data_IF_916600698903
#
_entry.id   IF_916600698903
#
_cell.length_a   1.000
_cell.length_b   1.000
_cell.length_c   1.000
_cell.angle_alpha   90.00
_cell.angle_beta   90.00
_cell.angle_gamma   90.00
#
_symmetry.space_group_name_H-M   'P 1'
#
loop_
_entity.id
_entity.type
_entity.pdbx_description
1 polymer ?
#
# COMPACT_ATOMS: atom_id res chain seq x y z
N UNK A 1 7.02 7.35 8.35
CA UNK A 1 6.51 5.88 8.92
C UNK A 1 5.31 5.84 9.07
N UNK A 2 4.73 4.65 9.28
CA UNK A 2 3.23 4.71 9.44
C UNK A 2 3.55 4.43 11.36
N UNK A 3 1.63 4.80 12.05
CA UNK A 3 1.88 4.53 13.34
C UNK A 3 2.21 3.29 13.98
N UNK A 4 1.68 2.08 13.04
CA UNK A 4 1.87 0.69 12.95
C UNK A 4 3.50 0.35 13.01
N UNK A 5 4.36 0.82 12.73
CA UNK A 5 5.49 0.38 12.41
C UNK A 5 6.07 -0.30 11.22
N UNK A 6 5.16 -0.12 10.24
CA UNK A 6 5.16 0.11 8.73
C UNK A 6 6.20 1.08 8.36
N UNK A 7 6.98 0.74 7.54
CA UNK A 7 8.07 1.65 6.75
C UNK A 7 7.21 2.85 5.60
N UNK A 8 6.71 3.54 5.13
CA UNK A 8 6.27 4.23 3.91
C UNK A 8 7.37 4.16 2.81
N UNK A 9 8.55 4.39 3.22
CA UNK A 9 9.27 3.81 1.68
C UNK A 9 9.56 2.77 0.96
N UNK A 10 8.78 1.40 1.74
CA UNK A 10 8.79 0.02 1.55
C UNK A 10 7.33 -0.11 0.91
N UNK A 11 6.59 0.56 1.30
CA UNK A 11 5.01 0.37 1.14
C UNK A 11 4.75 0.58 -0.96
N UNK A 12 4.22 -0.30 -1.35
CA UNK A 12 3.99 -0.48 -2.73
C UNK A 12 3.00 0.83 -3.48
N UNK A 13 2.11 1.11 -2.09
CA UNK A 13 1.49 2.29 -3.09
C UNK A 13 2.39 3.52 -2.75
N UNK A 14 2.70 3.64 -1.59
CA UNK A 14 3.75 4.89 -1.41
C UNK A 14 5.31 4.79 -2.80
N UNK A 15 5.48 3.84 -3.23
CA UNK A 15 6.58 3.47 -3.85
C UNK A 15 5.39 3.84 -5.55
N UNK A 16 4.50 3.87 -5.44
CA UNK A 16 3.98 3.99 -6.92
C UNK A 16 3.72 2.89 -7.69
N UNK A 17 3.74 1.77 -7.35
CA UNK A 17 3.89 0.23 -7.81
C UNK A 17 2.36 -0.14 -8.58
N UNK A 18 1.36 -0.02 -7.60
CA UNK A 18 0.09 0.18 -8.22
C UNK A 18 -0.32 1.05 -9.34
N UNK A 19 0.05 2.22 -9.28
CA UNK A 19 -0.09 3.22 -10.45
C UNK A 19 1.32 2.06 -11.74
N UNK A 20 2.34 2.17 -10.97
CA UNK A 20 2.82 1.08 -12.70
C UNK A 20 1.96 0.00 -13.16
N UNK A 21 1.18 -0.97 -12.22
CA UNK A 21 1.32 -1.77 -12.68
C UNK A 21 -0.26 -1.39 -14.01
N UNK A 22 -1.29 -0.36 -13.10
CA UNK A 22 -2.02 -0.16 -14.04
C UNK A 22 -1.49 0.50 -15.44
N UNK A 23 -0.81 1.39 -15.22
CA UNK A 23 0.15 1.78 -16.16
C UNK A 23 0.74 0.71 -17.40
N UNK A 24 1.68 -0.07 -17.11
CA UNK A 24 1.71 -1.78 -17.55
C UNK A 24 0.98 -2.15 -18.36
N UNK A 25 -0.45 -2.54 -17.72
CA UNK A 25 -1.70 -3.21 -18.09
C UNK A 25 -2.42 -2.74 -19.24
N UNK A 26 -2.44 -0.82 -19.42
CA UNK A 26 -3.03 -0.60 -20.46
C UNK A 26 -2.08 -0.53 -21.23
N UNK A 27 -1.21 -0.19 -21.05
CA UNK A 27 0.08 -0.61 -22.14
C UNK A 27 -0.28 -1.89 -23.20
N UNK A 28 -0.35 -2.54 -22.71
CA UNK A 28 -0.66 -4.07 -23.01
C UNK A 28 -1.69 -3.96 -24.18
N UNK A 29 -2.44 -3.86 -22.98
CA UNK A 29 -4.56 -3.99 -24.01
C UNK A 29 -4.33 -3.05 -24.98
N UNK A 30 -3.34 -1.76 -25.16
CA UNK A 30 -3.23 -0.96 -26.20
C UNK A 30 -2.72 -1.23 -27.43
N UNK A 31 -1.85 -1.92 -26.80
CA UNK A 31 -0.78 -2.00 -27.71
C UNK A 31 -0.75 -3.97 -28.69
N UNK A 32 -1.87 -4.22 -28.25
CA UNK A 32 -2.86 -5.88 -28.98
C UNK A 32 -4.12 -4.96 -29.26
N UNK A 33 -4.49 -4.17 -29.20
CA UNK A 33 -5.76 -3.31 -29.43
C UNK A 33 -7.03 -3.63 -29.61
N UNK A 34 -6.92 -4.57 -27.67
CA UNK A 34 -8.23 -5.08 -27.00
C UNK A 34 -8.71 -4.04 -27.04
N UNK A 35 -8.65 -2.88 -26.22
CA UNK A 35 -9.12 -1.57 -26.29
C UNK A 35 -10.26 -1.45 -27.18
N UNK A 36 -9.56 -1.44 -28.25
CA UNK A 36 -10.38 -1.01 -29.58
C UNK A 36 -11.38 -2.11 -30.22
N UNK A 37 -11.02 -3.38 -29.91
CA UNK A 37 -11.89 -4.37 -30.25
C UNK A 37 -12.75 -4.85 -28.76
N UNK A 38 -13.71 -4.56 -27.78
CA UNK A 38 -13.85 -5.13 -26.85
C UNK A 38 -15.10 -5.20 -27.24
N UNK A 39 -15.63 -4.09 -27.99
CA UNK A 39 -17.14 -4.86 -28.61
C UNK A 39 -16.96 -5.91 -29.40
N UNK A 40 -16.23 -6.35 -30.19
CA UNK A 40 -16.15 -7.33 -30.92
C UNK A 40 -15.72 -9.06 -29.96
N UNK A 41 -14.92 -8.25 -29.00
CA UNK A 41 -14.34 -9.29 -27.70
C UNK A 41 -15.79 -9.75 -26.86
N UNK A 42 -16.86 -9.10 -26.82
CA UNK A 42 -17.57 -9.11 -26.21
C UNK A 42 -18.76 -10.00 -26.96
N UNK A 43 -18.53 -10.55 -28.12
CA UNK A 43 -19.36 -11.99 -29.01
C UNK A 43 -18.35 -13.20 -28.34
N UNK A 44 -17.67 -12.88 -28.07
CA UNK A 44 -16.85 -14.01 -27.62
C UNK A 44 -17.04 -14.23 -25.72
N UNK A 45 -16.72 -13.33 -24.82
CA UNK A 45 -16.81 -13.31 -23.45
C UNK A 45 -17.36 -12.18 -23.70
N UNK A 46 -18.79 -12.03 -22.66
CA UNK A 46 -19.69 -10.93 -22.33
C UNK A 46 -19.46 -10.33 -21.17
N UNK A 47 -18.33 -10.28 -20.57
CA UNK A 47 -17.77 -9.64 -19.54
C UNK A 47 -17.08 -8.42 -20.51
N UNK A 48 -16.76 -8.58 -21.71
CA UNK A 48 -16.19 -7.32 -22.80
C UNK A 48 -17.11 -6.59 -22.61
N UNK A 49 -18.22 -6.75 -22.21
CA UNK A 49 -19.44 -5.34 -22.61
C UNK A 49 -19.07 -4.32 -21.30
N UNK A 50 -18.72 -4.70 -20.32
CA UNK A 50 -17.99 -3.61 -19.14
C UNK A 50 -16.89 -3.12 -19.27
N UNK A 51 -16.32 -3.30 -20.49
CA UNK A 51 -14.93 -2.72 -20.46
C UNK A 51 -14.28 -1.59 -19.87
N UNK A 52 -15.56 -0.69 -20.25
CA UNK A 52 -15.64 0.79 -20.07
C UNK A 52 -15.46 0.94 -18.43
N UNK A 53 -16.33 0.45 -17.85
CA UNK A 53 -16.34 0.68 -16.50
C UNK A 53 -15.11 -0.28 -15.86
N UNK A 54 -14.51 -1.17 -16.40
CA UNK A 54 -12.85 -1.74 -16.01
C UNK A 54 -11.92 -0.43 -16.27
N UNK A 55 -12.08 0.18 -17.27
CA UNK A 55 -11.07 1.36 -17.25
C UNK A 55 -11.59 2.37 -16.65
N UNK A 56 -12.66 2.51 -16.37
CA UNK A 56 -12.99 3.93 -14.96
C UNK A 56 -12.22 3.33 -13.52
N UNK A 57 -12.45 1.66 -13.10
CA UNK A 57 -11.76 0.97 -12.25
C UNK A 57 -10.38 1.30 -11.91
N UNK A 58 -9.76 1.43 -13.42
CA UNK A 58 -8.46 1.53 -13.56
C UNK A 58 -7.73 3.20 -12.90
N UNK A 59 -8.93 3.85 -13.29
CA UNK A 59 -8.62 5.20 -13.05
C UNK A 59 -8.83 5.51 -11.66
N UNK A 60 -9.68 4.49 -11.49
CA UNK A 60 -10.11 5.05 -9.77
C UNK A 60 -8.77 4.31 -8.62
N UNK A 61 -8.15 3.44 -9.08
CA UNK A 61 -7.09 2.24 -8.76
C UNK A 61 -5.73 3.95 -8.74
N UNK A 62 -5.80 4.42 -9.73
CA UNK A 62 -4.86 5.42 -10.41
C UNK A 62 -4.78 6.77 -9.17
N UNK A 63 -6.38 7.40 -9.44
CA UNK A 63 -6.42 8.50 -8.52
C UNK A 63 -6.06 7.87 -7.31
N UNK A 64 -6.50 7.21 -6.36
CA UNK A 64 -6.76 6.88 -5.03
C UNK A 64 -5.42 6.47 -4.43
N UNK A 65 -4.78 5.78 -5.21
CA UNK A 65 -3.57 4.84 -4.46
C UNK A 65 -2.00 5.30 -5.86
N UNK A 66 -2.29 6.11 -6.36
CA UNK A 66 -1.06 6.50 -7.35
C UNK A 66 -0.36 7.31 -6.74
N UNK A 67 -0.59 7.82 -5.34
CA UNK A 67 0.30 9.13 -4.75
C UNK A 67 0.29 8.85 -3.57
N UNK A 68 0.90 8.50 -2.58
CA UNK A 68 0.49 8.60 -1.20
C UNK A 68 1.41 9.12 -0.49
N UNK A 69 0.61 10.30 0.24
CA UNK A 69 2.06 11.32 0.95
C UNK A 69 2.18 10.20 2.17
N UNK A 70 1.97 9.44 2.15
CA UNK A 70 2.74 8.48 3.99
C UNK A 70 1.34 8.68 4.71
N UNK A 71 1.40 7.65 5.44
CA UNK A 71 0.81 7.59 6.45
C UNK A 71 0.57 8.26 8.02
N UNK A 72 1.81 9.33 8.06
CA UNK A 72 1.93 10.23 8.83
C UNK A 72 0.97 11.37 8.66
N UNK A 73 1.63 11.84 7.23
CA UNK A 73 0.41 12.75 6.25
C UNK A 73 -0.69 12.40 5.76
N UNK A 74 -1.61 11.13 6.19
CA UNK A 74 -2.85 11.12 6.22
C UNK A 74 -3.15 10.11 5.33
N UNK A 75 -1.73 9.57 4.46
CA UNK A 75 -2.33 8.75 3.14
C UNK A 75 -2.53 7.38 3.77
N UNK A 76 -2.69 6.46 2.84
CA UNK A 76 -3.05 5.00 3.03
C UNK A 76 -4.62 4.99 3.69
N UNK A 77 -4.89 3.82 4.20
CA UNK A 77 -6.17 4.05 5.08
C UNK A 77 -6.88 4.86 5.67
N UNK A 78 -8.12 5.57 5.18
CA UNK A 78 -9.05 6.84 5.61
C UNK A 78 -9.21 6.31 7.35
N UNK A 79 -9.71 5.04 6.84
CA UNK A 79 -10.19 4.71 8.56
C UNK A 79 -9.64 3.73 9.51
N UNK A 80 -7.90 3.82 9.09
CA UNK A 80 -6.61 3.01 9.52
C UNK A 80 -7.39 2.80 11.07
N UNK A 81 -7.64 2.33 12.23
CA UNK A 81 -7.49 2.13 13.37
C UNK A 81 -6.15 2.42 14.67
N UNK A 82 -5.31 1.67 14.01
CA UNK A 82 -4.44 2.10 14.35
C UNK A 82 -3.90 3.63 14.49
N UNK A 83 -4.09 4.57 13.34
CA UNK A 83 -3.51 6.06 12.97
C UNK A 83 -4.61 6.61 14.53
N UNK A 84 -5.98 6.33 14.40
CA UNK A 84 -6.54 7.45 14.87
C UNK A 84 -6.71 7.22 16.82
N UNK A 85 -6.42 5.90 16.89
CA UNK A 85 -5.81 5.48 18.42
C UNK A 85 -4.79 6.19 18.76
N UNK A 86 -3.48 5.79 18.00
CA UNK A 86 -2.25 7.02 18.31
C UNK A 86 -2.08 8.49 18.30
N UNK A 87 -3.18 8.98 17.34
CA UNK A 87 -3.63 10.55 17.68
C UNK A 87 -4.34 10.87 18.17
N UNK A 88 -5.28 10.15 19.22
CA UNK A 88 -6.16 9.83 20.06
C UNK A 88 -5.64 10.16 21.43
N UNK A 89 -4.39 9.71 21.44
CA UNK A 89 -3.71 9.38 22.47
C UNK A 89 -2.18 10.67 22.44
N UNK A 90 -2.02 11.10 21.49
CA UNK A 90 -0.74 11.60 20.96
C UNK A 90 0.59 11.08 21.26
N UNK A 91 0.37 9.58 20.33
CA UNK A 91 1.40 8.88 20.08
C UNK A 91 2.18 9.16 18.58
N UNK A 92 3.41 9.16 18.80
CA UNK A 92 4.21 8.54 17.17
C UNK A 92 3.89 7.37 17.09
N UNK A 93 4.13 6.35 17.79
CA UNK A 93 4.04 5.01 16.71
C UNK A 93 2.89 3.94 17.93
N UNK A 94 2.83 2.79 17.86
CA UNK A 94 2.32 1.85 19.09
C UNK A 94 3.26 1.42 20.09
N UNK A 95 4.56 2.09 19.55
CA UNK A 95 5.93 1.54 20.50
C UNK A 95 5.49 2.52 21.67
N UNK A 96 5.10 3.47 21.87
CA UNK A 96 4.84 4.24 23.01
C UNK A 96 3.38 3.64 24.13
N UNK A 97 2.28 2.76 23.27
CA UNK A 97 1.61 1.93 24.09
C UNK A 97 2.17 0.66 24.88
N UNK A 98 1.40 0.94 26.40
CA UNK A 98 1.73 -0.29 27.15
C UNK A 98 0.57 -1.45 26.89
N UNK A 99 -0.21 -1.09 26.21
CA UNK A 99 -1.07 -2.66 25.26
C UNK A 99 -0.60 -3.02 23.95
N UNK A 100 0.46 -2.73 23.76
CA UNK A 100 1.04 -2.59 22.09
C UNK A 100 1.22 -4.02 21.87
N UNK A 101 1.38 -5.27 22.80
CA UNK A 101 1.76 -6.95 22.54
C UNK A 101 0.58 -7.82 22.28
N UNK A 102 -0.44 -7.00 23.12
CA UNK A 102 -2.18 -7.70 23.12
C UNK A 102 -2.88 -6.93 22.36
N UNK A 103 -2.49 -5.53 21.83
CA UNK A 103 -3.52 -4.92 20.84
C UNK A 103 -3.68 -5.66 19.82
N UNK A 104 -5.43 -5.77 19.33
CA UNK A 104 -5.77 -6.30 17.84
C UNK A 104 -5.30 -5.49 16.88
N UNK A 105 -5.35 -4.26 16.87
CA UNK A 105 -5.07 -3.20 16.33
C UNK A 105 -4.06 -3.33 14.81
N UNK A 106 -2.43 -3.02 16.04
CA UNK A 106 -1.35 -3.73 14.39
C UNK A 106 -1.29 -5.09 14.04
N UNK A 107 -2.07 -5.88 14.69
CA UNK A 107 -2.11 -7.53 14.79
C UNK A 107 -2.93 -7.30 13.59
N UNK A 108 -3.83 -6.82 12.60
CA UNK A 108 -4.86 -6.79 11.47
C UNK A 108 -3.73 -6.07 10.70
N UNK A 109 -2.53 -5.67 10.77
CA UNK A 109 -1.67 -4.84 9.75
C UNK A 109 -0.39 -5.98 9.11
N UNK A 110 -0.48 -7.10 8.18
CA UNK A 110 0.87 -7.52 8.41
C UNK A 110 2.11 -7.07 8.81
N UNK A 111 2.39 -7.54 9.01
CA UNK A 111 4.12 -7.18 9.40
C UNK A 111 4.47 -6.48 10.59
N UNK A 112 3.11 -5.38 11.33
CA UNK A 112 3.19 -4.42 12.02
C UNK A 112 3.70 -4.68 13.33
N UNK A 113 3.41 -5.73 13.76
CA UNK A 113 3.43 -6.19 15.27
C UNK A 113 5.00 -6.39 15.39
N UNK A 114 6.20 -7.50 14.23
CA UNK A 114 7.30 -7.36 14.22
C UNK A 114 7.88 -6.27 13.93
N UNK A 115 7.73 -5.52 13.21
CA UNK A 115 8.36 -3.93 13.01
C UNK A 115 8.21 -3.05 14.30
N UNK A 116 6.81 -3.09 15.01
CA UNK A 116 7.16 -2.33 16.30
C UNK A 116 7.82 -3.16 17.64
N UNK A 117 8.12 -4.74 17.49
CA UNK A 117 9.12 -5.02 18.62
C UNK A 117 10.68 -4.55 18.15
N UNK A 118 10.70 -4.75 16.81
CA UNK A 118 12.02 -4.29 16.43
C UNK A 118 12.52 -2.88 16.71
N UNK A 119 11.27 -1.82 16.60
CA UNK A 119 11.57 -0.36 17.06
C UNK A 119 11.56 -0.51 18.39
N UNK A 120 10.58 -1.01 18.98
CA UNK A 120 10.87 -1.17 20.91
C UNK A 120 12.53 -1.35 21.10
N UNK A 121 12.95 -2.03 20.31
CA UNK A 121 14.41 -2.71 20.45
C UNK A 121 15.64 -2.04 20.35
N UNK A 122 15.45 -1.52 18.84
CA UNK A 122 16.68 -0.52 18.55
C UNK A 122 16.11 0.56 18.46
N UNK A 123 14.73 1.20 18.71
CA UNK A 123 15.28 2.55 18.34
C UNK A 123 14.25 3.15 17.19
N UNK A 124 13.56 3.90 17.03
CA UNK A 124 12.74 4.51 15.96
C UNK A 124 13.65 4.78 14.56
N UNK A 125 14.71 5.60 14.84
CA UNK A 125 15.78 6.17 13.90
C UNK A 125 17.06 5.20 13.47
N UNK A 126 17.04 4.18 14.09
CA UNK A 126 17.69 3.21 13.36
C UNK A 126 16.87 1.99 13.09
N UNK A 127 15.76 1.39 13.67
CA UNK A 127 14.36 0.99 12.26
C UNK A 127 14.37 1.91 10.93
N UNK A 128 14.13 3.26 10.93
CA UNK A 128 14.23 4.17 9.54
C UNK A 128 15.33 3.89 8.92
N UNK A 129 16.73 3.86 9.40
CA UNK A 129 18.06 3.85 8.16
C UNK A 129 17.97 2.42 7.93
N UNK A 130 17.57 1.42 8.80
CA UNK A 130 17.54 -0.05 8.23
C UNK A 130 16.96 -0.59 7.63
N UNK A 131 15.52 0.46 7.55
CA UNK A 131 14.51 0.23 5.93
C UNK A 131 14.35 0.68 4.97
N UNK A 132 15.63 2.29 5.31
CA UNK A 132 15.82 3.06 4.40
C UNK A 132 16.58 2.11 3.34
N UNK A 133 17.90 1.58 4.35
CA UNK A 133 19.20 0.77 2.91
C UNK A 133 18.08 -0.45 2.50
N UNK A 134 17.43 -0.67 2.93
CA UNK A 134 16.67 -2.42 2.03
C UNK A 134 15.43 -1.96 1.41
N UNK A 135 15.06 -0.54 1.11
CA UNK A 135 14.67 0.32 0.25
C UNK A 135 15.48 0.51 -1.15
N UNK A 136 16.33 1.04 -0.59
CA UNK A 136 17.57 1.83 -1.53
C UNK A 136 18.14 0.46 -2.49
N UNK A 137 18.25 -0.81 -1.63
CA UNK A 137 18.82 -2.18 -2.45
C UNK A 137 17.33 -2.59 -3.33
N UNK A 138 16.44 -1.75 -3.75
CA UNK A 138 15.06 -2.18 -4.43
C UNK A 138 13.83 -3.21 -3.48
N UNK A 139 13.82 -2.77 -2.38
CA UNK A 139 13.14 -4.03 -1.52
C UNK A 139 11.38 -3.00 -1.56
N UNK A 140 10.30 -3.76 -1.37
CA UNK A 140 9.28 -3.29 -1.35
C UNK A 140 8.33 -4.16 -0.84
N UNK A 141 7.77 -4.21 -0.06
CA UNK A 141 6.72 -4.81 1.24
C UNK A 141 5.89 -5.32 0.35
N UNK A 142 5.43 -5.10 -0.86
CA UNK A 142 4.68 -5.68 -1.88
C UNK A 142 5.41 -7.09 -2.51
N UNK A 143 6.44 -7.28 -2.13
CA UNK A 143 7.11 -8.31 -2.85
C UNK A 143 6.98 -10.03 -1.94
N UNK A 144 7.21 -9.36 -0.83
CA UNK A 144 6.68 -10.15 0.50
C UNK A 144 5.42 -10.85 0.11
N UNK A 145 4.13 -10.23 -0.55
CA UNK A 145 2.51 -10.47 -0.59
C UNK A 145 2.88 -11.29 -1.43
N UNK A 146 3.51 -11.42 -3.03
CA UNK A 146 3.27 -11.61 -4.25
C UNK A 146 4.27 -12.41 -4.80
N UNK A 147 5.05 -12.74 -3.96
CA UNK A 147 6.00 -13.82 -3.47
C UNK A 147 7.13 -14.28 -4.92
#
# INVERSE_FOLDING_TARGET
>A
MGFCGLYCGACGIYQGRIKQAVVNLRKVISAYGFDRMASELANWDPAFKNYAEFEKVLEGFVKLLGECPGCAAGGGDPNCLVRQCCKQKDYTTCTECTEMYTCEKPQRVGGSLENLKRIKATGIDNWAKEMQKRVDAGYCQLDDIIG
#
